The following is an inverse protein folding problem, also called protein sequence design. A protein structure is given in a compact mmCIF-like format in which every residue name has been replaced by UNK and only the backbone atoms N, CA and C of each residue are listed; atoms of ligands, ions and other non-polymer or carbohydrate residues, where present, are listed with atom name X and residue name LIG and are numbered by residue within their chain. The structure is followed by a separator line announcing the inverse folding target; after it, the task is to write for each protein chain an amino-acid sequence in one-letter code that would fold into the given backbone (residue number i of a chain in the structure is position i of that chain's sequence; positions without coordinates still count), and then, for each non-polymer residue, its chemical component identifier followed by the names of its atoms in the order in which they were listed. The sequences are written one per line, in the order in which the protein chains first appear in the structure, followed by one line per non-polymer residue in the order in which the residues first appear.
data_IF_263898402253
#
_entry.id   IF_263898402253
#
_cell.length_a   1.000
_cell.length_b   1.000
_cell.length_c   1.000
_cell.angle_alpha   90.00
_cell.angle_beta   90.00
_cell.angle_gamma   90.00
#
_symmetry.space_group_name_H-M   'P 1'
#
loop_
_entity.id
_entity.type
_entity.pdbx_description
1 polymer ?
#
# COMPACT_ATOMS: atom_id res chain seq x y z
N UNK A 1 -18.75 -2.10 20.26
CA UNK A 1 -18.37 -3.04 19.64
C UNK A 1 -18.20 -3.06 18.24
N UNK A 2 -19.61 -3.88 17.83
CA UNK A 2 -19.83 -4.27 15.85
C UNK A 2 -19.74 -2.20 15.34
N UNK A 3 -20.30 -0.96 15.88
CA UNK A 3 -20.40 -0.18 15.56
C UNK A 3 -19.28 0.68 15.26
N UNK A 4 -18.38 0.35 16.09
CA UNK A 4 -16.84 0.55 15.94
C UNK A 4 -15.90 -0.03 15.14
N UNK A 5 -16.07 -1.27 14.85
CA UNK A 5 -16.05 -2.34 14.02
C UNK A 5 -15.93 -1.42 12.64
N UNK A 6 -17.54 -1.17 12.40
CA UNK A 6 -17.69 -0.97 11.30
C UNK A 6 -17.16 0.69 10.42
N UNK A 7 -16.94 1.27 11.65
CA UNK A 7 -16.75 2.43 11.88
C UNK A 7 -15.24 2.95 11.27
N UNK A 8 -13.91 2.24 11.44
CA UNK A 8 -12.76 1.77 11.22
C UNK A 8 -12.53 0.83 9.67
N UNK A 9 -13.84 -0.02 9.87
CA UNK A 9 -13.70 -0.94 8.65
C UNK A 9 -13.73 0.14 7.46
N UNK A 10 -15.02 1.57 7.79
CA UNK A 10 -15.67 2.40 6.93
C UNK A 10 -14.21 2.91 6.31
N UNK A 11 -13.47 3.45 7.47
CA UNK A 11 -11.91 4.16 7.21
C UNK A 11 -11.36 3.69 6.21
N UNK A 12 -11.25 2.09 5.96
CA UNK A 12 -10.03 1.07 5.77
C UNK A 12 -10.82 -0.27 4.84
N UNK A 13 -11.39 0.35 3.55
CA UNK A 13 -12.65 -0.55 2.78
C UNK A 13 -11.98 -1.32 2.32
N UNK A 14 -11.14 -0.99 1.46
CA UNK A 14 -9.81 -1.96 0.51
C UNK A 14 -9.00 -3.03 1.88
N UNK A 15 -8.76 -2.99 3.11
CA UNK A 15 -8.28 -3.59 3.60
C UNK A 15 -8.76 -4.72 4.05
N UNK A 16 -8.43 -5.77 4.64
CA UNK A 16 -8.64 -7.01 5.51
C UNK A 16 -8.50 -6.06 6.68
N UNK A 17 -9.41 -6.15 7.90
CA UNK A 17 -9.13 -5.59 9.23
C UNK A 17 -9.11 -6.99 10.26
N UNK A 18 -7.56 -6.82 10.45
CA UNK A 18 -7.36 -7.05 11.94
C UNK A 18 -7.89 -6.44 12.78
N UNK A 19 -8.99 -7.14 13.58
CA UNK A 19 -9.37 -6.40 15.08
C UNK A 19 -9.17 -6.94 16.42
N UNK A 20 -8.49 -6.67 17.39
CA UNK A 20 -7.95 -6.80 18.24
C UNK A 20 -8.66 -7.36 19.24
N UNK A 21 -8.96 -8.44 19.97
CA UNK A 21 -10.39 -9.23 20.42
C UNK A 21 -9.89 -9.79 22.08
N UNK A 22 -9.04 -9.57 22.56
CA UNK A 22 -7.98 -9.93 23.78
C UNK A 22 -6.98 -10.46 23.00
N UNK A 23 -6.36 -11.66 22.98
CA UNK A 23 -5.37 -12.37 22.27
C UNK A 23 -6.03 -13.19 21.09
N UNK A 24 -6.53 -12.61 20.50
CA UNK A 24 -7.16 -12.91 19.24
C UNK A 24 -6.90 -11.35 18.20
N UNK A 25 -6.68 -11.75 16.70
CA UNK A 25 -7.16 -10.86 15.57
C UNK A 25 -8.64 -11.43 15.08
N UNK A 26 -9.23 -10.79 15.45
CA UNK A 26 -10.87 -11.38 14.65
C UNK A 26 -11.29 -10.40 13.48
N UNK A 27 -11.83 -11.18 12.30
CA UNK A 27 -12.29 -10.38 11.22
C UNK A 27 -13.82 -11.25 11.22
N UNK A 28 -14.83 -9.89 10.85
CA UNK A 28 -16.40 -9.90 10.62
C UNK A 28 -16.82 -9.46 9.15
N UNK A 29 -17.80 -10.23 8.89
CA UNK A 29 -18.31 -10.19 7.58
C UNK A 29 -17.63 -10.98 6.76
N UNK A 30 -17.55 -10.18 5.53
CA UNK A 30 -16.64 -10.45 3.85
C UNK A 30 -15.59 -10.72 4.60
N UNK A 31 -14.98 -10.04 5.37
CA UNK A 31 -13.18 -9.89 5.83
C UNK A 31 -12.95 -11.31 6.24
N UNK A 32 -13.99 -11.85 6.77
CA UNK A 32 -14.07 -13.10 7.81
C UNK A 32 -13.93 -14.13 6.84
N UNK A 33 -14.76 -14.18 5.31
CA UNK A 33 -15.26 -15.26 4.51
C UNK A 33 -13.57 -15.03 3.40
N UNK A 34 -13.19 -13.66 3.13
CA UNK A 34 -11.92 -14.04 2.29
C UNK A 34 -10.74 -14.39 3.09
N UNK A 35 -10.43 -13.89 4.43
CA UNK A 35 -9.49 -14.84 5.53
C UNK A 35 -9.78 -16.25 5.60
N UNK A 36 -10.90 -16.31 5.93
CA UNK A 36 -10.81 -18.04 6.05
C UNK A 36 -10.24 -18.77 4.98
N UNK A 37 -10.93 -18.55 3.37
CA UNK A 37 -10.62 -19.20 2.21
C UNK A 37 -9.00 -19.43 1.98
N UNK A 38 -8.71 -18.00 1.95
CA UNK A 38 -7.29 -17.69 2.00
C UNK A 38 -6.12 -18.44 2.74
N UNK A 39 -6.68 -18.06 4.20
CA UNK A 39 -5.69 -18.56 5.00
C UNK A 39 -5.89 -20.31 5.76
N UNK A 40 -6.80 -20.86 4.67
CA UNK A 40 -7.56 -22.34 5.56
C UNK A 40 -7.84 -22.12 7.01
N UNK A 41 -8.32 -21.54 7.82
CA UNK A 41 -8.98 -21.31 8.89
C UNK A 41 -10.74 -21.23 8.83
N UNK A 42 -10.87 -21.65 10.16
CA UNK A 42 -12.27 -21.79 10.34
C UNK A 42 -13.56 -20.98 10.44
N UNK A 43 -14.26 -20.81 9.53
CA UNK A 43 -15.27 -19.72 9.52
C UNK A 43 -16.28 -20.25 10.48
N UNK A 44 -16.64 -19.56 11.54
CA UNK A 44 -17.73 -19.32 12.43
C UNK A 44 -18.55 -18.28 12.42
N UNK A 45 -19.22 -17.68 13.27
CA UNK A 45 -20.40 -17.12 13.96
C UNK A 45 -20.26 -15.96 15.44
N UNK A 46 -20.35 -14.87 15.02
CA UNK A 46 -20.88 -14.49 16.49
C UNK A 46 -21.79 -13.47 16.87
N UNK A 47 -22.51 -13.75 17.15
CA UNK A 47 -23.81 -13.13 17.03
C UNK A 47 -25.00 -12.98 15.99
N UNK A 48 -25.77 -11.44 15.98
CA UNK A 48 -26.54 -11.16 15.01
C UNK A 48 -26.61 -9.97 14.35
N UNK A 49 -26.35 -9.17 13.44
CA UNK A 49 -26.71 -7.93 12.77
C UNK A 49 -27.87 -8.05 12.09
N UNK A 50 -28.55 -6.36 12.26
CA UNK A 50 -29.89 -6.96 11.22
C UNK A 50 -30.87 -8.28 10.81
N UNK A 51 -30.62 -9.17 12.08
CA UNK A 51 -31.53 -10.19 11.97
C UNK A 51 -30.53 -11.62 11.67
N UNK A 52 -29.37 -11.39 10.57
CA UNK A 52 -28.10 -12.41 10.12
C UNK A 52 -27.69 -12.75 10.75
N UNK A 53 -27.13 -13.68 11.08
CA UNK A 53 -25.61 -14.41 11.92
C UNK A 53 -23.97 -13.62 11.16
N UNK A 54 -23.47 -12.69 12.34
CA UNK A 54 -22.19 -12.30 11.37
C UNK A 54 -21.61 -13.30 11.54
N UNK A 55 -20.50 -13.46 10.28
CA UNK A 55 -19.41 -14.32 9.90
C UNK A 55 -18.39 -13.91 10.25
N UNK A 56 -17.61 -14.78 10.70
CA UNK A 56 -16.04 -14.68 12.25
C UNK A 56 -15.15 -15.63 11.88
N UNK A 57 -14.02 -15.16 11.61
CA UNK A 57 -13.02 -15.99 12.02
C UNK A 57 -11.93 -15.29 12.50
N UNK A 58 -10.92 -16.23 13.38
CA UNK A 58 -9.53 -15.46 13.61
C UNK A 58 -8.25 -15.74 14.09
N UNK A 59 -7.49 -15.46 14.64
CA UNK A 59 -6.11 -15.91 14.13
C UNK A 59 -5.73 -15.32 16.11
N UNK A 60 -4.44 -16.34 16.51
CA UNK A 60 -4.54 -15.60 17.91
C UNK A 60 -2.49 -14.71 17.39
N UNK A 61 -2.99 -13.72 18.53
CA UNK A 61 -1.62 -12.64 17.98
C UNK A 61 -0.39 -13.01 18.43
N UNK A 62 -0.22 -14.16 19.17
CA UNK A 62 1.67 -14.81 19.15
C UNK A 62 1.60 -15.06 17.74
N UNK A 63 0.99 -15.70 16.92
CA UNK A 63 0.74 -16.05 15.36
C UNK A 63 0.62 -15.06 14.18
N UNK A 64 0.49 -13.66 14.58
CA UNK A 64 -0.49 -13.02 13.91
C UNK A 64 0.16 -12.84 12.42
N UNK A 65 1.44 -12.36 12.68
CA UNK A 65 2.92 -12.26 11.66
C UNK A 65 2.86 -13.40 10.61
N UNK A 66 2.68 -14.83 11.25
CA UNK A 66 2.65 -15.68 10.33
C UNK A 66 1.42 -15.76 8.99
N UNK A 67 0.00 -15.16 9.60
CA UNK A 67 -0.89 -15.12 9.05
C UNK A 67 -0.71 -14.02 8.03
N UNK A 68 -0.19 -12.89 8.60
CA UNK A 68 0.27 -12.10 7.64
C UNK A 68 0.53 -12.08 6.61
N UNK A 69 1.38 -12.83 6.77
CA UNK A 69 2.45 -12.88 5.44
C UNK A 69 1.78 -13.67 4.50
N UNK A 70 1.17 -14.58 5.15
CA UNK A 70 0.56 -15.50 4.35
C UNK A 70 -0.82 -14.60 3.39
N UNK A 71 -1.22 -13.76 3.98
CA UNK A 71 -2.08 -12.83 3.74
C UNK A 71 -1.43 -12.14 2.37
N UNK A 72 -0.67 -11.19 2.65
CA UNK A 72 0.41 -10.45 2.00
C UNK A 72 0.72 -11.16 0.61
N UNK A 73 1.33 -12.79 0.82
CA UNK A 73 1.50 -13.20 -0.32
C UNK A 73 0.40 -13.58 -1.40
N UNK A 74 -0.52 -13.48 -0.58
CA UNK A 74 -1.91 -13.76 -1.37
C UNK A 74 -2.19 -12.68 -1.95
N UNK A 75 -1.58 -11.03 -1.68
CA UNK A 75 -1.84 -10.33 -2.24
C UNK A 75 -2.74 -9.21 -1.80
N UNK A 76 -3.42 -9.44 -0.53
CA UNK A 76 -4.00 -9.27 0.32
C UNK A 76 -3.78 -7.55 1.37
N UNK A 77 -4.14 -6.59 1.95
CA UNK A 77 -3.81 -5.46 2.23
C UNK A 77 -4.55 -6.07 3.78
N UNK A 78 -4.07 -5.66 4.79
CA UNK A 78 -4.31 -5.79 6.20
C UNK A 78 -4.29 -4.73 7.06
N UNK A 79 -5.20 -4.20 7.41
CA UNK A 79 -5.43 -3.00 8.54
C UNK A 79 -5.21 -3.82 10.05
N UNK A 80 -3.97 -3.49 10.79
CA UNK A 80 -4.61 -3.96 12.41
C UNK A 80 -4.64 -3.03 13.41
N UNK A 81 -5.92 -3.22 14.03
CA UNK A 81 -6.49 -2.39 14.70
C UNK A 81 -5.78 -2.95 16.36
N UNK A 82 -5.63 -1.91 16.86
CA UNK A 82 -4.73 -2.90 18.23
C UNK A 82 -6.19 -2.12 19.39
N UNK A 83 -6.03 -2.43 20.91
CA UNK A 83 -6.51 -1.50 21.99
C UNK A 83 -5.40 -0.81 22.56
N UNK A 84 -6.43 0.28 22.51
CA UNK A 84 -6.03 1.71 22.81
C UNK A 84 -5.99 2.20 24.40
N UNK A 85 -6.50 1.12 25.32
CA UNK A 85 -6.81 1.74 26.61
C UNK A 85 -6.83 -0.03 26.97
N UNK A 86 -6.91 -0.19 28.33
CA UNK A 86 -6.62 -1.29 29.45
C UNK A 86 -8.02 -1.75 29.31
N UNK A 87 -8.84 -2.74 29.02
CA UNK A 87 -10.19 -3.09 29.65
C UNK A 87 -10.51 -2.75 31.12
N UNK A 88 -9.88 -2.26 31.64
CA UNK A 88 -10.38 -2.60 33.12
C UNK A 88 -10.36 -0.65 33.17
N UNK A 89 -9.41 0.09 32.81
CA UNK A 89 -9.47 1.53 32.36
C UNK A 89 -11.21 2.00 31.54
N UNK A 90 -11.17 0.92 30.73
CA UNK A 90 -13.17 1.14 30.13
C UNK A 90 -14.00 1.20 31.04
N UNK A 91 -13.80 0.05 32.01
CA UNK A 91 -15.04 -0.24 32.65
C UNK A 91 -15.08 0.51 33.78
N UNK A 92 -13.73 1.72 34.32
CA UNK A 92 -13.87 2.71 34.69
C UNK A 92 -14.84 3.91 34.43
N UNK A 93 -14.70 4.21 32.89
CA UNK A 93 -15.85 4.86 32.41
C UNK A 93 -17.36 3.97 32.22
N UNK A 94 -17.73 3.56 32.67
CA UNK A 94 -18.84 3.01 32.85
C UNK A 94 -18.99 1.31 32.41
N UNK A 95 -20.06 0.51 32.88
CA UNK A 95 -20.15 -0.90 32.34
C UNK A 95 -20.97 -0.55 31.19
N UNK A 96 -20.75 -0.27 30.22
CA UNK A 96 -21.47 -0.43 28.41
C UNK A 96 -20.10 0.34 28.00
N UNK A 97 -19.05 1.21 29.01
CA UNK A 97 -17.93 1.60 28.27
C UNK A 97 -17.23 0.61 26.99
N UNK A 98 -17.24 1.05 26.14
CA UNK A 98 -16.14 0.14 24.99
C UNK A 98 -14.63 0.57 24.85
N UNK A 99 -14.23 -0.59 24.99
CA UNK A 99 -12.54 -0.53 24.85
C UNK A 99 -12.41 0.49 23.07
N UNK A 100 -11.43 1.48 23.45
CA UNK A 100 -10.82 2.30 22.65
C UNK A 100 -9.66 1.21 21.46
N UNK A 101 -10.25 1.64 19.99
CA UNK A 101 -9.32 0.88 19.21
C UNK A 101 -9.10 1.67 18.06
N UNK A 102 -8.17 1.57 17.34
CA UNK A 102 -8.14 2.85 16.26
C UNK A 102 -6.76 1.71 15.78
N UNK A 103 -6.67 1.50 14.10
CA UNK A 103 -5.92 1.44 13.24
C UNK A 103 -4.24 2.00 13.62
N UNK A 104 -3.39 0.84 14.24
CA UNK A 104 -1.64 1.37 14.56
C UNK A 104 -0.81 0.68 13.29
N UNK A 105 -1.35 0.28 12.06
CA UNK A 105 -0.68 -0.18 11.53
C UNK A 105 -1.21 -0.62 10.26
N UNK A 106 -0.89 -0.24 8.54
CA UNK A 106 -1.01 -0.78 7.65
C UNK A 106 0.18 -2.06 6.91
N UNK A 107 -0.58 -2.87 6.63
CA UNK A 107 0.47 -3.52 6.36
C UNK A 107 -0.11 -4.13 4.78
N UNK A 108 0.78 -3.67 3.51
CA UNK A 108 0.78 -3.80 2.39
C UNK A 108 1.18 -4.96 1.58
N UNK A 109 1.54 -5.24 0.77
CA UNK A 109 2.67 -5.85 -0.41
C UNK A 109 3.44 -4.82 -0.65
N UNK A 110 3.62 -3.49 -0.98
CA UNK A 110 4.50 -2.89 -0.69
C UNK A 110 5.48 -2.18 0.49
N UNK A 111 4.48 -2.60 1.40
CA UNK A 111 5.05 -1.50 2.44
C UNK A 111 5.49 -2.10 3.75
N UNK A 112 6.04 -3.60 3.45
CA UNK A 112 6.27 -4.27 4.48
C UNK A 112 7.65 -4.03 4.66
N UNK A 113 8.06 -3.80 6.08
CA UNK A 113 9.27 -3.84 6.59
C UNK A 113 9.95 -4.88 7.37
N UNK A 114 9.44 -6.11 7.88
CA UNK A 114 9.77 -7.04 8.89
C UNK A 114 10.58 -8.04 7.96
N UNK A 115 11.58 -8.07 8.97
CA UNK A 115 12.45 -9.72 8.16
C UNK A 115 11.90 -10.70 7.75
N UNK A 116 10.89 -10.83 8.57
CA UNK A 116 9.80 -12.31 8.39
C UNK A 116 9.22 -12.18 7.20
N UNK A 117 8.86 -11.13 6.96
CA UNK A 117 7.73 -10.85 5.71
C UNK A 117 8.63 -10.19 4.36
N UNK A 118 9.90 -10.73 4.60
CA UNK A 118 10.86 -10.36 2.81
C UNK A 118 11.02 -11.47 2.80
N UNK A 119 11.25 -11.46 1.39
CA UNK A 119 12.19 -12.63 0.46
C UNK A 119 13.25 -12.00 0.55
N UNK A 120 14.52 -13.01 0.98
CA UNK A 120 15.91 -12.68 0.56
C UNK A 120 16.11 -12.51 -0.06
N UNK A 121 17.07 -11.26 -0.51
CA UNK A 121 17.80 -11.30 -1.82
C UNK A 121 16.99 -10.63 -3.04
N UNK A 122 15.85 -10.53 -2.76
CA UNK A 122 15.23 -9.55 -3.94
C UNK A 122 13.96 -8.59 -3.24
N UNK A 123 14.45 -7.32 -4.24
CA UNK A 123 13.77 -6.26 -3.73
C UNK A 123 12.12 -6.07 -3.59
N UNK A 124 11.63 -5.61 -2.46
CA UNK A 124 10.52 -5.54 -2.11
C UNK A 124 9.79 -4.14 -2.45
N UNK A 125 9.74 -4.06 -3.83
CA UNK A 125 9.60 -2.61 -4.58
C UNK A 125 8.07 -2.22 -4.11
N UNK A 126 7.66 -0.77 -3.40
CA UNK A 126 6.59 -0.18 -4.15
C UNK A 126 6.96 0.68 -5.67
N UNK A 127 5.95 0.25 -6.43
CA UNK A 127 5.99 1.54 -7.42
C UNK A 127 4.88 2.64 -7.44
N UNK A 128 4.96 3.82 -7.48
CA UNK A 128 4.30 4.74 -7.82
C UNK A 128 3.86 5.43 -9.24
N UNK A 129 2.94 5.57 -9.73
CA UNK A 129 2.92 5.72 -11.49
C UNK A 129 1.74 7.09 -11.48
N UNK A 130 2.42 7.78 -11.85
CA UNK A 130 1.89 9.68 -11.96
C UNK A 130 2.06 9.59 -13.89
N UNK A 131 0.70 10.40 -14.00
CA UNK A 131 0.61 10.69 -15.44
C UNK A 131 0.38 12.47 -15.43
N UNK A 132 1.34 12.80 -16.65
CA UNK A 132 1.35 14.39 -17.11
C UNK A 132 1.06 14.19 -18.46
N UNK A 133 -0.47 14.68 -18.25
CA UNK A 133 -1.15 15.17 -19.06
C UNK A 133 -0.12 16.25 -20.33
N UNK A 134 0.07 15.99 -21.68
CA UNK A 134 0.60 17.41 -22.37
C UNK A 134 -0.67 17.39 -23.67
N UNK A 135 -0.87 18.49 -23.84
CA UNK A 135 -1.33 19.34 -24.93
C UNK A 135 -1.22 19.47 -26.06
N UNK A 136 -0.15 19.22 -26.42
CA UNK A 136 0.51 18.96 -28.20
C UNK A 136 1.70 18.47 -27.83
N UNK A 137 1.76 17.08 -26.73
CA UNK A 137 2.57 16.06 -27.07
C UNK A 137 2.12 14.88 -26.56
N UNK A 138 2.84 13.56 -26.55
CA UNK A 138 2.51 12.63 -25.96
C UNK A 138 2.31 12.81 -24.63
N UNK A 139 1.26 11.91 -23.58
CA UNK A 139 1.79 11.63 -22.10
C UNK A 139 2.75 11.04 -21.76
N UNK A 140 3.16 11.78 -20.41
CA UNK A 140 4.18 11.41 -19.79
C UNK A 140 4.10 10.67 -18.75
N UNK A 141 4.71 9.64 -18.47
CA UNK A 141 4.67 9.04 -16.65
C UNK A 141 5.56 9.08 -16.31
N UNK A 142 5.69 9.34 -15.06
CA UNK A 142 6.43 9.10 -13.92
C UNK A 142 6.52 7.74 -13.27
N UNK A 143 7.37 6.58 -12.94
CA UNK A 143 7.77 5.96 -11.74
C UNK A 143 8.34 6.35 -10.96
N UNK A 144 8.43 6.10 -9.59
CA UNK A 144 9.03 6.18 -8.32
C UNK A 144 8.77 5.07 -7.87
N UNK A 145 9.96 4.29 -7.97
CA UNK A 145 10.78 3.08 -7.28
C UNK A 145 10.92 2.83 -5.91
N UNK A 146 10.42 2.41 -4.78
CA UNK A 146 10.64 2.82 -3.31
C UNK A 146 10.75 1.23 -2.97
N UNK A 147 11.83 1.12 -1.98
CA UNK A 147 12.23 0.41 -1.05
C UNK A 147 12.13 0.56 0.24
N UNK A 148 11.02 0.77 1.21
CA UNK A 148 10.90 0.97 2.35
C UNK A 148 12.18 0.29 3.29
N UNK A 149 12.61 -1.30 3.13
CA UNK A 149 13.15 -1.84 3.82
C UNK A 149 14.66 -1.45 3.98
N UNK A 150 14.80 -1.32 2.61
CA UNK A 150 16.72 -0.32 2.45
C UNK A 150 16.44 1.18 2.38
N UNK A 151 15.35 1.90 2.43
CA UNK A 151 15.41 2.67 2.15
C UNK A 151 15.72 3.74 0.20
N UNK A 152 15.77 2.42 -0.36
CA UNK A 152 15.97 3.03 -1.88
C UNK A 152 15.28 3.55 -2.62
N UNK A 153 15.19 4.73 -3.26
CA UNK A 153 14.39 5.75 -3.93
C UNK A 153 14.89 6.03 -5.31
N UNK A 154 14.22 5.26 -6.38
CA UNK A 154 14.52 5.40 -7.71
C UNK A 154 13.00 6.18 -8.93
N UNK A 155 13.81 6.74 -9.99
CA UNK A 155 12.48 7.47 -10.26
C UNK A 155 12.90 7.25 -12.28
N UNK A 156 11.91 7.54 -13.16
CA UNK A 156 12.03 7.20 -14.18
C UNK A 156 11.13 7.61 -14.91
N UNK A 157 11.70 8.20 -16.48
CA UNK A 157 9.94 8.40 -17.05
C UNK A 157 9.86 7.61 -18.35
N UNK A 158 8.56 7.38 -18.95
CA UNK A 158 8.08 6.84 -20.01
C UNK A 158 6.99 7.47 -20.69
N UNK A 159 7.01 7.06 -21.82
CA UNK A 159 5.70 7.29 -22.63
C UNK A 159 4.90 6.02 -22.09
N UNK A 160 3.71 5.98 -22.90
CA UNK A 160 2.58 4.83 -22.61
C UNK A 160 3.33 3.51 -23.15
N UNK A 161 4.17 3.50 -24.32
CA UNK A 161 4.32 2.18 -25.01
C UNK A 161 5.92 1.80 -24.18
N UNK A 162 6.11 2.48 -23.11
CA UNK A 162 7.62 2.05 -22.60
C UNK A 162 7.22 1.45 -21.22
N UNK A 163 5.88 1.90 -20.80
CA UNK A 163 5.15 1.76 -19.09
C UNK A 163 5.41 0.34 -18.86
N UNK A 164 4.94 -0.54 -19.62
CA UNK A 164 4.74 -2.12 -19.29
C UNK A 164 6.33 -2.39 -19.01
N UNK A 165 7.39 -2.00 -20.16
CA UNK A 165 8.48 -2.29 -19.79
C UNK A 165 9.12 -1.97 -18.81
N UNK A 166 8.80 -0.81 -18.09
CA UNK A 166 9.17 -0.21 -17.18
C UNK A 166 8.51 -1.08 -15.67
N UNK A 167 7.48 -1.35 -15.85
CA UNK A 167 6.93 -2.41 -14.91
C UNK A 167 7.48 -3.11 -14.53
N UNK A 168 7.52 -4.21 -15.71
CA UNK A 168 8.49 -5.40 -15.87
C UNK A 168 9.69 -5.34 -15.05
N UNK A 169 10.40 -4.23 -15.84
CA UNK A 169 12.07 -4.09 -14.61
C UNK A 169 12.05 -4.01 -13.41
N UNK A 170 11.00 -2.87 -12.87
CA UNK A 170 10.48 -2.58 -11.59
C UNK A 170 10.57 -4.24 -10.74
N UNK A 171 9.61 -4.82 -11.14
CA UNK A 171 9.12 -6.20 -10.47
C UNK A 171 8.29 -5.19 -9.32
N UNK A 172 7.10 -4.83 -9.38
CA UNK A 172 6.88 -3.95 -8.62
C UNK A 172 5.64 -4.94 -7.79
N UNK A 173 5.99 -5.13 -6.16
CA UNK A 173 4.97 -5.97 -5.27
C UNK A 173 3.63 -5.15 -5.13
N UNK A 174 3.73 -3.96 -5.41
CA UNK A 174 2.62 -2.85 -5.11
C UNK A 174 2.55 -2.24 -6.04
N UNK A 175 1.47 -1.62 -6.53
CA UNK A 175 1.03 -0.30 -7.76
C UNK A 175 0.61 0.67 -7.28
N UNK A 176 0.94 2.00 -7.02
CA UNK A 176 0.45 2.85 -6.01
C UNK A 176 -0.06 3.94 -7.66
N UNK A 177 -1.71 4.60 -7.70
CA UNK A 177 -1.71 5.04 -8.95
C UNK A 177 -3.02 5.89 -8.49
N UNK A 178 -3.20 7.28 -9.01
CA UNK A 178 -4.38 8.04 -8.62
C UNK A 178 -5.68 7.07 -9.26
N UNK A 179 -6.56 7.31 -8.78
CA UNK A 179 -8.35 6.50 -9.39
C UNK A 179 -8.33 6.87 -10.38
N UNK A 180 -8.28 8.40 -10.91
CA UNK A 180 -9.00 8.33 -12.20
C UNK A 180 -7.35 7.56 -13.67
N UNK A 181 -6.06 7.32 -13.07
CA UNK A 181 -5.37 6.64 -13.92
C UNK A 181 -5.43 5.43 -14.13
N UNK A 182 -5.53 4.68 -12.90
CA UNK A 182 -6.17 3.30 -12.67
C UNK A 182 -7.66 2.93 -13.49
N UNK A 183 -8.74 3.78 -13.63
CA UNK A 183 -9.65 3.70 -14.41
C UNK A 183 -9.60 4.31 -16.06
N UNK A 184 -8.48 4.62 -16.20
CA UNK A 184 -8.32 4.59 -17.48
C UNK A 184 -7.59 3.62 -18.03
N UNK A 185 -8.85 2.91 -19.48
CA UNK A 185 -8.98 1.71 -20.03
C UNK A 185 -7.26 1.09 -20.35
N UNK A 186 -6.86 2.12 -21.15
CA UNK A 186 -5.85 2.00 -21.80
C UNK A 186 -4.32 2.02 -20.88
N UNK A 187 -4.08 2.53 -19.34
CA UNK A 187 -3.46 2.87 -18.53
C UNK A 187 -3.63 1.81 -17.62
N UNK A 188 -5.07 1.02 -17.44
CA UNK A 188 -5.11 0.07 -16.36
C UNK A 188 -4.81 -1.11 -16.78
N UNK A 189 -4.99 -1.58 -18.08
CA UNK A 189 -4.80 -2.90 -18.78
C UNK A 189 -3.18 -3.16 -18.63
N UNK A 190 -1.90 -2.28 -19.01
CA UNK A 190 -1.09 -2.44 -19.00
C UNK A 190 -0.68 -2.46 -17.22
N UNK A 191 -0.91 -1.72 -16.27
CA UNK A 191 -0.85 -2.01 -15.01
C UNK A 191 -1.35 -3.22 -14.13
N UNK A 192 -2.50 -3.54 -14.97
CA UNK A 192 -2.91 -4.99 -14.47
C UNK A 192 -2.02 -6.01 -15.41
N UNK A 193 -1.39 -5.69 -16.38
CA UNK A 193 -0.43 -6.71 -16.84
C UNK A 193 0.51 -6.78 -16.06
N UNK A 194 0.85 -5.90 -15.37
CA UNK A 194 2.27 -5.80 -14.40
C UNK A 194 1.99 -7.31 -13.41
N UNK A 195 0.34 -7.78 -12.71
CA UNK A 195 0.30 -8.96 -12.12
C UNK A 195 0.96 -8.48 -10.68
N UNK A 196 0.85 -6.72 -10.22
CA UNK A 196 0.75 -6.29 -8.94
C UNK A 196 -0.27 -5.98 -8.59
N UNK A 197 -0.88 -5.70 -7.24
CA UNK A 197 -1.44 -5.60 -6.74
C UNK A 197 -1.72 -3.74 -7.08
N UNK A 198 -2.90 -3.28 -7.32
CA UNK A 198 -3.09 -1.95 -7.70
C UNK A 198 -3.89 -1.75 -6.55
N UNK A 199 -3.35 -0.56 -5.84
CA UNK A 199 -3.33 0.81 -4.96
C UNK A 199 -3.83 1.71 -5.38
N UNK A 200 -4.88 2.54 -4.92
CA UNK A 200 -5.86 3.71 -5.68
C UNK A 200 -5.20 4.28 -4.09
N UNK A 201 -4.60 5.68 -4.35
CA UNK A 201 -4.33 6.72 -3.20
C UNK A 201 -5.29 7.84 -3.55
N UNK A 202 -6.27 8.06 -3.96
CA UNK A 202 -7.13 9.12 -3.92
C UNK A 202 -6.97 10.27 -5.11
N UNK A 203 -7.58 11.17 -5.02
CA UNK A 203 -7.29 12.57 -6.07
C UNK A 203 -6.06 13.12 -5.70
N UNK A 204 -5.59 12.90 -4.71
CA UNK A 204 -4.11 13.79 -3.66
C UNK A 204 -3.04 13.19 -4.35
N UNK A 205 -3.05 12.19 -5.48
CA UNK A 205 -2.00 11.59 -5.86
C UNK A 205 -0.90 12.44 -6.93
N UNK A 206 -0.25 13.12 -6.41
CA UNK A 206 0.81 13.73 -7.40
C UNK A 206 0.14 14.80 -7.90
N UNK A 207 -0.83 15.91 -7.70
CA UNK A 207 -1.05 17.32 -8.30
C UNK A 207 0.25 18.04 -7.96
N UNK A 208 0.38 18.71 -9.13
CA UNK A 208 1.56 19.34 -9.54
C UNK A 208 2.25 20.72 -8.29
N UNK A 209 1.67 20.93 -7.95
CA UNK A 209 1.49 22.14 -6.97
C UNK A 209 2.21 21.27 -4.81
N UNK A 210 1.34 20.41 -5.18
CA UNK A 210 1.24 20.01 -3.90
C UNK A 210 2.30 18.64 -3.79
N UNK A 211 2.77 18.11 -5.18
CA UNK A 211 3.89 16.89 -4.99
C UNK A 211 5.51 18.04 -4.99
N UNK A 212 5.69 18.90 -5.36
CA UNK A 212 7.05 19.11 -4.25
C UNK A 212 7.15 19.46 -3.43
N UNK A 213 5.96 20.77 -3.06
CA UNK A 213 6.21 20.69 -1.27
C UNK A 213 5.92 19.87 -0.50
N UNK A 214 5.23 18.16 -0.80
CA UNK A 214 5.59 16.34 -0.19
C UNK A 214 6.79 16.68 -0.10
N UNK A 215 7.46 16.53 -1.25
CA UNK A 215 9.02 15.97 -1.53
C UNK A 215 9.72 17.08 -0.03
N UNK A 216 9.62 18.63 -0.33
CA UNK A 216 10.37 19.45 0.38
C UNK A 216 10.16 18.75 2.07
N UNK A 217 8.41 18.73 2.35
CA UNK A 217 8.23 18.85 3.50
C UNK A 217 9.06 17.03 4.14
N UNK A 218 8.79 16.44 3.20
CA UNK A 218 9.38 14.79 3.62
C UNK A 218 10.72 14.96 3.75
N UNK A 219 11.90 15.78 2.94
CA UNK A 219 13.37 15.60 2.99
C UNK A 219 13.48 16.92 3.79
N UNK A 220 12.69 17.69 4.36
CA UNK A 220 13.04 19.10 5.00
C UNK A 220 13.98 20.23 4.51
N UNK A 221 13.62 20.36 2.29
CA UNK A 221 14.59 20.97 2.22
C UNK A 221 13.20 22.07 1.21
N UNK A 222 14.16 23.03 1.16
CA UNK A 222 13.37 24.32 0.41
C UNK A 222 13.04 24.34 -0.40
N UNK A 223 14.03 23.52 -1.50
CA UNK A 223 13.23 23.44 -3.09
C UNK A 223 13.65 21.67 -3.43
N UNK A 224 13.11 20.92 -4.85
CA UNK A 224 13.63 19.71 -5.08
C UNK A 224 14.90 20.16 -6.16
N UNK A 225 15.41 20.99 -6.05
CA UNK A 225 16.79 21.58 -7.37
C UNK A 225 17.30 20.31 -6.79
N UNK A 226 17.98 20.26 -5.55
CA UNK A 226 18.87 18.90 -4.44
C UNK A 226 18.53 17.27 -5.60
N UNK A 227 17.68 17.38 -5.69
CA UNK A 227 17.19 16.31 -6.39
C UNK A 227 17.60 15.31 -8.18
N UNK A 228 18.87 16.38 -8.90
CA UNK A 228 19.38 16.38 -9.70
C UNK A 228 18.30 16.44 -10.98
N UNK A 229 17.47 17.47 -11.28
CA UNK A 229 16.62 17.84 -12.01
C UNK A 229 15.65 16.97 -12.81
N UNK A 230 14.67 16.84 -11.30
CA UNK A 230 14.13 15.40 -11.98
C UNK A 230 12.82 16.39 -12.73
N UNK A 231 11.81 15.48 -13.41
CA UNK A 231 10.81 16.08 -14.61
C UNK A 231 9.43 15.91 -13.36
N UNK A 232 8.35 17.17 -14.29
CA UNK A 232 6.97 16.85 -13.18
C UNK A 232 6.96 15.82 -13.01
N UNK A 233 6.81 14.88 -13.89
CA UNK A 233 6.64 13.69 -14.06
C UNK A 233 7.18 12.82 -12.96
N UNK A 234 8.47 12.56 -12.75
CA UNK A 234 9.18 11.68 -11.44
C UNK A 234 8.96 12.98 -10.41
N UNK A 235 8.64 13.65 -10.70
CA UNK A 235 8.27 14.75 -8.93
C UNK A 235 6.96 14.37 -8.46
N UNK A 236 5.99 13.97 -9.18
CA UNK A 236 4.66 13.61 -9.16
C UNK A 236 4.68 12.36 -8.64
N UNK A 237 5.52 11.60 -9.66
CA UNK A 237 5.10 10.04 -8.72
C UNK A 237 6.24 9.84 -7.81
N UNK A 238 7.13 10.63 -7.40
CA UNK A 238 7.71 10.38 -6.18
C UNK A 238 7.25 11.28 -4.70
N UNK A 239 6.28 12.17 -5.34
CA UNK A 239 5.20 12.37 -4.35
C UNK A 239 4.25 11.58 -3.97
N UNK A 240 3.59 10.92 -5.02
CA UNK A 240 2.63 9.71 -4.85
C UNK A 240 3.63 8.67 -3.70
N UNK A 241 4.01 8.02 -4.21
CA UNK A 241 5.10 7.41 -3.11
C UNK A 241 4.93 7.47 -2.08
N UNK A 242 5.80 8.93 -1.64
CA UNK A 242 5.94 9.27 -0.39
C UNK A 242 4.32 9.32 0.46
N UNK A 243 3.48 10.29 -0.25
CA UNK A 243 1.79 10.29 0.69
C UNK A 243 1.42 8.35 0.71
N UNK A 244 2.04 7.72 0.11
CA UNK A 244 1.36 5.96 0.53
C UNK A 244 1.85 5.39 1.51
N UNK A 245 3.45 6.08 1.18
CA UNK A 245 4.12 5.50 2.60
C UNK A 245 3.99 6.30 3.62
N UNK A 246 3.67 7.43 3.85
CA UNK A 246 3.12 8.53 4.72
C UNK A 246 2.01 7.75 5.60
N UNK A 247 0.83 7.10 4.64
CA UNK A 247 -0.27 6.62 4.71
C UNK A 247 -0.29 4.91 5.84
N UNK A 248 0.12 4.59 5.38
CA UNK A 248 0.71 2.65 5.25
C UNK A 248 1.16 3.01 6.97
N UNK A 249 2.49 3.76 6.80
CA UNK A 249 3.21 3.87 7.71
C UNK A 249 2.80 4.89 9.44
N UNK A 250 1.32 5.71 9.02
CA UNK A 250 1.06 5.86 10.19
C UNK A 250 1.25 7.54 10.20
N UNK A 251 2.02 7.92 9.68
CA UNK A 251 2.74 9.06 9.93
C UNK A 251 4.30 9.03 10.37
N UNK A 252 5.02 8.28 10.42
CA UNK A 252 6.13 7.28 10.38
C UNK A 252 7.27 7.77 9.57
N UNK A 253 8.04 8.42 9.19
CA UNK A 253 8.88 8.60 8.43
C UNK A 253 10.00 7.63 7.85
N UNK A 254 9.41 6.28 7.44
CA UNK A 254 11.25 5.97 7.21
C UNK A 254 12.16 6.52 6.62
N UNK A 255 13.48 6.47 6.56
CA UNK A 255 14.60 6.71 6.05
C UNK A 255 14.69 6.69 4.49
N UNK A 256 13.85 7.50 3.56
CA UNK A 256 14.25 6.64 2.67
C UNK A 256 15.26 7.74 1.68
N UNK A 257 16.24 7.06 1.10
CA UNK A 257 17.39 8.25 0.23
C UNK A 257 16.69 8.72 -1.03
N UNK A 258 17.49 10.12 -1.20
CA UNK A 258 16.84 11.25 -2.25
C UNK A 258 16.15 10.22 -3.53
N UNK A 259 15.41 10.74 -4.01
CA UNK A 259 15.10 10.37 -5.23
C UNK A 259 16.09 10.52 -6.25
N UNK A 260 16.81 9.28 -7.13
CA UNK A 260 17.58 9.39 -8.17
C UNK A 260 17.13 8.78 -9.40
N UNK A 261 17.86 9.26 -11.03
CA UNK A 261 17.24 8.99 -11.92
C UNK A 261 17.91 7.24 -11.95
N UNK A 262 17.15 6.70 -12.71
CA UNK A 262 18.01 5.33 -13.15
C UNK A 262 18.51 5.78 -14.02
N UNK A 263 19.67 5.48 -14.28
CA UNK A 263 20.66 5.64 -15.32
C UNK A 263 20.66 5.15 -16.58
N UNK A 264 19.84 5.85 -17.68
CA UNK A 264 19.81 5.52 -19.15
C UNK A 264 20.53 5.01 -19.45
N UNK A 265 20.97 3.53 -20.13
CA UNK A 265 21.84 2.86 -20.92
C UNK A 265 22.83 1.85 -19.91
N UNK A 266 22.75 1.99 -18.69
CA UNK A 266 23.47 1.13 -18.11
C UNK A 266 22.76 -0.11 -17.88
N UNK A 267 21.30 -0.39 -18.44
CA UNK A 267 20.50 -1.70 -18.56
C UNK A 267 20.49 -1.86 -19.32
N UNK A 268 20.10 -2.91 -20.08
CA UNK A 268 19.55 -3.54 -21.76
C UNK A 268 17.94 -3.83 -21.41
N UNK A 269 17.37 -3.21 -22.40
CA UNK A 269 15.67 -2.95 -22.18
C UNK A 269 15.14 -4.51 -22.93
N UNK A 270 14.60 -5.42 -22.24
CA UNK A 270 14.40 -6.61 -22.41
C UNK A 270 12.90 -6.36 -22.19
N UNK A 271 11.94 -6.51 -22.95
CA UNK A 271 10.10 -6.97 -22.81
C UNK A 271 9.73 -8.00 -21.83
N UNK A 272 8.90 -8.16 -21.53
CA UNK A 272 8.33 -9.33 -20.55
C UNK A 272 8.25 -9.91 -21.00
N UNK A 273 8.14 -10.58 -22.30
CA UNK A 273 7.92 -12.11 -22.84
C UNK A 273 9.45 -12.69 -23.10
N UNK A 274 10.12 -11.72 -23.20
CA UNK A 274 11.99 -12.14 -23.61
C UNK A 274 12.46 -12.61 -22.12
N UNK A 275 11.98 -11.54 -21.18
CA UNK A 275 12.63 -11.84 -19.44
C UNK A 275 11.80 -13.48 -19.03
N UNK A 276 10.94 -13.41 -19.61
CA UNK A 276 9.98 -14.71 -18.69
C UNK A 276 10.87 -15.47 -19.50
N UNK A 277 11.15 -15.92 -21.01
CA UNK A 277 12.13 -17.20 -21.24
C UNK A 277 13.34 -17.52 -21.54
N UNK A 278 14.23 -16.50 -20.54
CA UNK A 278 15.75 -16.58 -20.66
C UNK A 278 15.98 -17.52 -18.81
#
# INVERSE_FOLDING_TARGET
MMAQYLEIKTANPDCLLFYRMGDFYELFFEDAEIASRALGIVLTKRGRHQGDDIPMCGVPVERADDYLQRLIALQHRVAVCEQLEDPAEAKKRGSKSVVRRDVVRLVTPGTITEDRLLEPGRAHVLVAVARLRASDAEDRFGLASVDISTGAFSVCETNLAGLGSALARLEPREIVAADALLNDPAVGRVLEDARAPLAPIGRDAGDGASAERRLCDFYRVATVDGFGGLSRAEIAAAATAILYVEKTQLGARPALALPRREARGATLEIDAATRANL
#
